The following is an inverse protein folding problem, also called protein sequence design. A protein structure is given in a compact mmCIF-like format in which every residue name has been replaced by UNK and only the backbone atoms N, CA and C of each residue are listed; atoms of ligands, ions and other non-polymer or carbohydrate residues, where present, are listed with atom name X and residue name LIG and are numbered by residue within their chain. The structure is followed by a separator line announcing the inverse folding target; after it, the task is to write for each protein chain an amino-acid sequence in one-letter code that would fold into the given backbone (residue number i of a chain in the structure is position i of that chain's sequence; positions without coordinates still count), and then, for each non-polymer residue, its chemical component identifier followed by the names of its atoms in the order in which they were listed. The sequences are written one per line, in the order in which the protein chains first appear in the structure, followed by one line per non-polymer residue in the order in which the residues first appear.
data_IF_090057892903
#
_entry.id   IF_090057892903
#
_cell.length_a   1.000
_cell.length_b   1.000
_cell.length_c   1.000
_cell.angle_alpha   90.00
_cell.angle_beta   90.00
_cell.angle_gamma   90.00
#
_symmetry.space_group_name_H-M   'P 1'
#
loop_
_entity.id
_entity.type
_entity.pdbx_description
1 polymer ?
#
# COMPACT_ATOMS: atom_id res chain seq x y z
N UNK A 1 -3.55 33.00 -4.96
CA UNK A 1 -3.98 31.83 -5.12
C UNK A 1 -2.76 30.96 -5.84
N UNK A 2 -2.30 29.73 -5.72
CA UNK A 2 -1.02 29.01 -6.23
C UNK A 2 -2.06 28.84 -7.87
N UNK A 3 -1.43 28.96 -8.80
CA UNK A 3 -1.38 28.50 -10.06
C UNK A 3 -1.23 27.22 -10.89
N UNK A 4 -0.04 26.77 -10.30
CA UNK A 4 0.93 25.46 -10.02
C UNK A 4 -0.07 24.56 -10.42
N UNK A 5 -0.22 23.88 -11.61
CA UNK A 5 -1.07 22.95 -11.55
C UNK A 5 -0.29 21.56 -10.61
N UNK A 6 -1.32 20.67 -10.09
CA UNK A 6 -0.27 19.65 -9.85
C UNK A 6 -0.89 18.99 -11.14
N UNK A 7 0.69 18.08 -11.26
CA UNK A 7 0.48 17.10 -12.10
C UNK A 7 0.01 15.85 -11.76
N UNK A 8 -1.36 15.26 -12.15
CA UNK A 8 -1.90 14.48 -11.43
C UNK A 8 -1.52 12.87 -12.02
N UNK A 9 -0.74 12.55 -10.83
CA UNK A 9 0.04 11.49 -11.75
C UNK A 9 -0.50 9.90 -11.68
N UNK A 10 -1.92 10.37 -10.94
CA UNK A 10 -3.17 9.11 -10.94
C UNK A 10 -3.43 9.18 -12.45
N UNK A 11 -3.63 9.98 -13.14
CA UNK A 11 -3.69 9.81 -14.69
C UNK A 11 -2.72 9.21 -15.94
N UNK A 12 -1.15 9.40 -14.91
CA UNK A 12 -0.42 8.45 -15.82
C UNK A 12 0.26 7.10 -15.25
N UNK A 13 -0.35 7.08 -14.04
CA UNK A 13 0.40 5.64 -12.94
C UNK A 13 -1.25 4.87 -13.89
N UNK A 14 -1.02 3.12 -13.76
CA UNK A 14 -1.45 1.98 -14.04
C UNK A 14 -2.10 1.24 -12.74
N UNK A 15 -1.03 2.14 -11.32
CA UNK A 15 -1.72 1.64 -10.17
C UNK A 15 -2.87 2.60 -9.49
N UNK A 16 -3.95 1.75 -9.05
CA UNK A 16 -5.28 2.55 -8.64
C UNK A 16 -5.01 2.20 -6.82
N UNK A 17 -5.70 3.02 -6.07
CA UNK A 17 -6.57 1.87 -5.09
C UNK A 17 -7.85 2.38 -4.41
N UNK A 18 -8.51 1.70 -4.00
CA UNK A 18 -10.14 1.20 -4.16
C UNK A 18 -10.58 2.35 -2.73
N UNK A 19 -9.52 2.55 -1.83
CA UNK A 19 -10.57 3.84 -0.83
C UNK A 19 -9.72 4.99 -1.64
N UNK A 20 -10.90 5.90 -0.60
CA UNK A 20 -10.06 7.57 -1.01
C UNK A 20 -8.94 7.64 0.45
N UNK A 21 -7.48 7.72 0.35
CA UNK A 21 -6.18 8.57 0.57
C UNK A 21 -6.36 9.48 1.40
N UNK A 22 -7.36 10.22 0.97
CA UNK A 22 -7.58 11.70 1.41
C UNK A 22 -9.07 11.82 2.35
N UNK A 23 -9.68 10.71 2.85
CA UNK A 23 -10.82 10.61 3.31
C UNK A 23 -10.46 10.62 5.15
N UNK A 24 -11.41 11.15 5.74
CA UNK A 24 -11.05 10.94 7.12
C UNK A 24 -11.38 9.46 7.42
N UNK A 25 -10.77 9.24 8.74
CA UNK A 25 -10.91 7.73 9.73
C UNK A 25 -10.20 6.76 8.92
N UNK A 26 -10.48 5.67 9.46
CA UNK A 26 -9.69 4.43 9.32
C UNK A 26 -10.47 3.46 8.20
N UNK A 27 -9.62 3.42 7.17
CA UNK A 27 -9.84 2.16 6.06
C UNK A 27 -9.39 1.30 5.44
N UNK A 28 -9.58 -0.20 5.12
CA UNK A 28 -8.80 -0.84 4.81
C UNK A 28 -9.42 -1.20 3.06
N UNK A 29 -8.40 -1.15 2.41
CA UNK A 29 -8.10 -1.58 1.06
C UNK A 29 -7.39 -2.48 0.05
N UNK A 30 -7.40 -2.00 -1.07
CA UNK A 30 -5.89 -2.51 -2.23
C UNK A 30 -5.52 -1.29 -2.82
N UNK A 31 -4.36 -1.94 -3.11
CA UNK A 31 -3.62 -0.72 -4.25
C UNK A 31 -3.56 -1.85 -5.46
N UNK A 32 -4.57 -1.66 -6.82
CA UNK A 32 -4.69 -2.63 -7.45
C UNK A 32 -3.27 -2.39 -8.78
N UNK A 33 -2.84 -3.46 -8.80
CA UNK A 33 -1.37 -3.33 -9.99
C UNK A 33 -2.25 -4.16 -11.09
N UNK A 34 -1.97 -3.57 -12.34
CA UNK A 34 -2.28 -4.10 -13.75
C UNK A 34 -1.52 -5.08 -13.73
N UNK A 35 -1.96 -6.54 -13.98
CA UNK A 35 -1.64 -7.48 -14.36
C UNK A 35 -2.30 -8.81 -15.06
N UNK A 36 -1.62 -8.61 -16.58
CA UNK A 36 -1.82 -9.37 -17.23
C UNK A 36 -1.88 -10.58 -17.74
N UNK A 37 -2.13 -11.79 -16.99
CA UNK A 37 -1.40 -13.19 -17.60
C UNK A 37 -3.04 -14.25 -17.30
N UNK A 38 -3.00 -15.00 -17.94
CA UNK A 38 -4.58 -15.95 -18.39
C UNK A 38 -4.93 -16.60 -17.57
N UNK A 39 -3.98 -16.44 -16.02
CA UNK A 39 -4.47 -17.10 -14.83
C UNK A 39 -5.29 -15.88 -14.42
N UNK A 40 -5.16 -14.95 -14.65
CA UNK A 40 -5.58 -13.73 -13.98
C UNK A 40 -7.20 -13.46 -14.33
N UNK A 41 -8.43 -13.79 -13.23
CA UNK A 41 -9.63 -13.53 -14.03
C UNK A 41 -9.93 -11.83 -14.20
N UNK A 42 -9.49 -11.38 -13.09
CA UNK A 42 -9.04 -9.76 -13.10
C UNK A 42 -8.26 -8.58 -13.26
N UNK A 43 -7.31 -9.20 -13.83
CA UNK A 43 -6.28 -8.33 -14.93
C UNK A 43 -5.38 -7.56 -13.88
N UNK A 44 -5.43 -8.01 -12.10
CA UNK A 44 -4.88 -7.02 -11.70
C UNK A 44 -4.32 -7.63 -10.05
N UNK A 45 -3.02 -7.07 -9.19
CA UNK A 45 -2.97 -8.00 -8.34
C UNK A 45 -3.25 -6.99 -7.06
N UNK A 46 -3.60 -7.79 -6.22
CA UNK A 46 -4.60 -6.57 -4.90
C UNK A 46 -3.25 -6.59 -4.17
N UNK A 47 -2.74 -5.04 -3.67
CA UNK A 47 -1.36 -4.67 -2.44
C UNK A 47 -2.44 -3.87 -0.88
N UNK A 48 -3.00 -5.01 0.29
CA UNK A 48 -2.88 -4.36 0.74
C UNK A 48 -2.53 -2.94 1.41
N UNK A 49 -3.57 -2.45 1.65
CA UNK A 49 -3.27 -0.98 2.18
C UNK A 49 -4.27 -0.36 3.24
N UNK A 50 -4.09 0.11 4.31
CA UNK A 50 -4.63 0.49 5.05
C UNK A 50 -4.08 2.39 5.30
N UNK A 51 -5.32 3.39 5.61
CA UNK A 51 -5.18 4.51 6.01
C UNK A 51 -5.81 5.18 6.88
N UNK A 52 -5.60 5.66 7.43
CA UNK A 52 -6.00 6.06 9.07
C UNK A 52 -5.65 7.52 8.91
N UNK A 53 -6.76 8.56 8.79
CA UNK A 53 -6.12 9.86 8.68
C UNK A 53 -7.27 10.98 10.23
N UNK A 54 -6.67 11.75 10.63
CA UNK A 54 -7.56 12.35 12.17
C UNK A 54 -6.89 14.25 11.36
N UNK A 55 -7.80 14.61 10.75
CA UNK A 55 -7.31 16.05 10.69
C UNK A 55 -5.87 16.40 9.88
N UNK A 56 -5.63 17.73 10.01
CA UNK A 56 -4.35 17.89 9.46
C UNK A 56 -3.19 17.61 10.04
N UNK A 57 -2.10 17.16 9.38
CA UNK A 57 -1.01 17.07 10.50
C UNK A 57 0.02 16.50 9.33
N UNK A 58 1.09 15.56 9.53
CA UNK A 58 2.00 15.08 8.92
C UNK A 58 1.25 13.81 8.22
N UNK A 59 1.87 13.36 6.99
CA UNK A 59 1.80 12.47 6.10
C UNK A 59 3.12 11.22 6.63
N UNK A 60 2.50 10.33 6.75
CA UNK A 60 3.37 9.05 7.07
C UNK A 60 3.07 8.04 6.45
N UNK A 61 4.12 7.40 5.56
CA UNK A 61 4.19 5.99 4.87
C UNK A 61 4.79 5.18 5.62
N UNK A 62 4.01 4.38 5.72
CA UNK A 62 5.06 2.86 6.73
C UNK A 62 4.97 1.84 5.67
N UNK A 63 5.78 0.95 5.41
CA UNK A 63 5.14 -0.20 4.47
C UNK A 63 6.32 -1.32 5.09
N UNK A 64 5.85 -2.61 4.88
CA UNK A 64 6.71 -3.22 4.65
C UNK A 64 6.68 -4.69 3.96
N UNK A 65 7.55 -5.48 3.86
CA UNK A 65 7.53 -6.97 2.68
C UNK A 65 7.51 -6.21 1.39
N UNK A 66 9.00 -5.40 1.81
CA UNK A 66 9.74 -5.41 0.14
C UNK A 66 10.32 -6.49 0.13
N UNK A 67 10.79 -7.68 0.86
CA UNK A 67 11.05 -8.57 0.64
C UNK A 67 9.97 -9.41 1.23
N UNK A 68 9.51 -9.96 0.83
CA UNK A 68 8.32 -11.17 1.03
C UNK A 68 8.31 -11.99 1.90
N UNK A 69 9.86 -12.54 2.51
CA UNK A 69 10.62 -13.58 3.63
C UNK A 69 10.40 -12.95 4.63
N UNK A 70 10.74 -11.62 4.69
CA UNK A 70 10.59 -10.69 6.05
C UNK A 70 9.67 -10.27 6.77
N UNK A 71 9.51 -11.70 7.92
CA UNK A 71 8.15 -11.48 8.20
C UNK A 71 7.39 -10.36 9.58
N UNK A 72 8.66 -10.15 9.97
CA UNK A 72 8.80 -9.40 11.18
C UNK A 72 8.16 -7.61 11.25
N UNK A 73 9.28 -7.02 10.49
CA UNK A 73 7.66 -5.97 9.89
C UNK A 73 5.90 -6.13 9.44
N UNK A 74 6.31 -6.97 8.32
CA UNK A 74 4.80 -7.68 8.00
C UNK A 74 3.57 -7.71 9.37
N UNK A 75 4.21 -8.14 10.53
CA UNK A 75 3.38 -9.01 11.71
C UNK A 75 3.61 -7.40 12.23
N UNK A 76 4.32 -6.88 12.91
CA UNK A 76 4.76 -5.89 13.51
C UNK A 76 3.29 -4.39 12.90
N UNK A 77 3.43 -4.60 11.24
CA UNK A 77 2.74 -3.23 10.74
C UNK A 77 0.61 -3.84 11.21
N UNK A 78 1.18 -5.26 11.18
CA UNK A 78 -0.25 -6.09 11.08
C UNK A 78 -0.78 -5.74 12.44
N UNK A 79 -0.27 -5.82 13.34
CA UNK A 79 -0.26 -5.11 14.87
C UNK A 79 -0.93 -4.56 15.34
N UNK A 80 0.36 -3.12 14.60
CA UNK A 80 0.02 -1.87 14.68
C UNK A 80 -1.57 -1.18 13.97
N UNK A 81 -1.49 -2.13 12.90
CA UNK A 81 -2.79 -1.80 12.08
C UNK A 81 -3.97 -2.02 13.09
N UNK A 82 -4.27 -2.99 13.53
CA UNK A 82 -5.76 -3.66 14.70
C UNK A 82 -5.30 -2.70 16.20
N UNK A 83 -4.42 -2.08 16.28
CA UNK A 83 -4.53 -1.17 17.81
C UNK A 83 -4.46 0.43 17.25
N UNK A 84 -4.64 0.89 16.22
CA UNK A 84 -4.53 2.56 15.77
C UNK A 84 -5.66 2.52 15.66
N UNK A 85 -6.10 3.41 16.41
CA UNK A 85 -7.85 4.08 15.85
C UNK A 85 -7.07 5.75 15.61
N UNK A 86 -7.96 6.19 15.18
CA UNK A 86 -8.01 7.95 13.94
C UNK A 86 -7.70 8.85 15.77
N UNK A 87 -8.47 8.06 16.55
CA UNK A 87 -8.20 9.51 17.87
C UNK A 87 -7.30 9.32 17.93
N UNK A 88 -6.25 8.10 18.10
CA UNK A 88 -4.55 7.75 18.53
C UNK A 88 -3.41 8.88 17.68
N UNK A 89 -3.88 9.53 16.60
CA UNK A 89 -2.79 9.93 15.40
C UNK A 89 -3.09 11.58 15.42
N UNK A 90 -3.11 12.51 14.87
CA UNK A 90 -3.15 13.62 13.91
C UNK A 90 -2.64 13.34 12.89
N UNK A 91 -2.86 13.90 11.49
CA UNK A 91 -2.55 13.88 10.40
C UNK A 91 -2.57 12.50 9.50
N UNK A 92 -2.23 12.29 8.50
CA UNK A 92 -2.40 11.02 7.93
C UNK A 92 -1.26 9.75 7.78
N UNK A 93 -1.88 8.53 8.73
CA UNK A 93 -0.67 7.12 8.18
C UNK A 93 -1.27 6.72 7.11
N UNK A 94 -0.39 6.02 5.94
CA UNK A 94 -1.07 5.23 5.17
C UNK A 94 -0.09 3.85 5.45
N UNK A 95 -0.32 2.71 5.50
CA UNK A 95 0.19 1.23 5.84
C UNK A 95 0.27 0.59 4.27
N UNK A 96 0.93 -0.15 4.71
CA UNK A 96 1.56 -1.10 3.10
C UNK A 96 1.61 -2.58 3.89
N UNK A 97 1.50 -3.35 4.81
CA UNK A 97 2.13 -4.03 5.68
C UNK A 97 2.90 -5.48 4.58
N UNK A 98 2.25 -5.40 3.51
CA UNK A 98 3.12 -6.70 2.54
C UNK A 98 2.97 -5.72 1.25
N UNK A 99 4.46 -4.80 1.31
CA UNK A 99 4.55 -3.99 -0.36
C UNK A 99 4.71 -5.05 -1.71
N UNK A 100 5.19 -5.95 -1.07
CA UNK A 100 5.94 -6.84 -2.54
C UNK A 100 4.70 -8.37 -1.85
N UNK A 101 3.41 -8.16 -2.15
CA UNK A 101 2.31 -9.04 -1.80
C UNK A 101 2.70 -10.29 -2.78
N UNK A 102 2.39 -10.24 -3.83
CA UNK A 102 3.08 -11.55 -4.74
C UNK A 102 4.47 -12.38 -3.83
N UNK A 103 5.44 -12.19 -3.53
CA UNK A 103 6.37 -12.72 -2.83
C UNK A 103 6.17 -12.88 -1.32
N UNK A 104 5.46 -11.78 -0.52
CA UNK A 104 4.58 -12.06 0.42
C UNK A 104 3.60 -13.80 0.56
N UNK A 105 3.24 -14.13 -0.39
CA UNK A 105 1.64 -14.83 -0.46
C UNK A 105 3.06 -16.39 -0.91
N UNK A 106 3.91 -16.04 -1.65
CA UNK A 106 5.24 -17.61 -1.45
C UNK A 106 6.30 -17.67 -0.98
N UNK A 107 6.03 -16.72 0.23
CA UNK A 107 7.31 -16.19 1.11
C UNK A 107 8.36 -16.32 0.72
N UNK A 108 8.52 -15.54 -0.56
CA UNK A 108 10.02 -15.47 -1.25
C UNK A 108 10.42 -13.81 -1.12
N UNK A 109 11.81 -14.39 -0.98
CA UNK A 109 12.51 -12.42 -1.34
C UNK A 109 12.12 -11.31 -2.23
N UNK A 110 12.23 -12.24 -4.00
CA UNK A 110 11.94 -11.45 -4.75
C UNK A 110 10.27 -12.35 -5.31
N UNK A 111 9.39 -11.32 -5.95
CA UNK A 111 8.23 -11.36 -6.95
C UNK A 111 8.16 -12.95 -7.52
N UNK A 112 7.48 -13.85 -7.37
CA UNK A 112 7.35 -14.64 -8.22
C UNK A 112 7.40 -14.33 -10.10
N UNK A 113 6.54 -13.17 -9.91
CA UNK A 113 6.04 -13.05 -11.41
C UNK A 113 6.92 -12.53 -12.18
N UNK A 114 8.16 -11.70 -11.39
CA UNK A 114 9.08 -11.00 -12.65
C UNK A 114 10.74 -11.85 -12.13
N UNK A 115 10.64 -11.94 -11.11
CA UNK A 115 11.81 -12.49 -10.30
C UNK A 115 12.41 -11.08 -9.16
N UNK A 116 11.64 -10.34 -9.36
CA UNK A 116 11.99 -8.52 -8.95
C UNK A 116 12.08 -8.04 -7.77
N UNK A 117 12.99 -7.57 -7.44
CA UNK A 117 13.68 -7.32 -6.10
C UNK A 117 13.26 -5.79 -5.87
N UNK A 118 11.54 -5.87 -5.13
CA UNK A 118 11.09 -4.36 -4.81
C UNK A 118 12.39 -3.36 -4.86
N UNK A 119 12.90 -3.65 -3.59
CA UNK A 119 14.20 -2.82 -2.80
C UNK A 119 15.05 -2.57 -3.99
N UNK A 120 15.27 -3.11 -4.95
CA UNK A 120 16.55 -2.95 -6.14
C UNK A 120 15.60 -2.75 -7.39
N UNK A 121 14.66 -2.14 -7.54
CA UNK A 121 14.18 -1.63 -8.77
C UNK A 121 14.04 -0.53 -9.34
#
# INVERSE_FOLDING_TARGET
MSTTQKTDFSAMSRLSADIDLNAEGKAHGFVRVPHSVHRSAYGWIPIPIVRIKNGDGPNVLMQAGNHGDEWEGQIGLGNLIRALRPEDIRGRLVILPSANFPAAMEGRRTSPIDEGNLNRS
#
